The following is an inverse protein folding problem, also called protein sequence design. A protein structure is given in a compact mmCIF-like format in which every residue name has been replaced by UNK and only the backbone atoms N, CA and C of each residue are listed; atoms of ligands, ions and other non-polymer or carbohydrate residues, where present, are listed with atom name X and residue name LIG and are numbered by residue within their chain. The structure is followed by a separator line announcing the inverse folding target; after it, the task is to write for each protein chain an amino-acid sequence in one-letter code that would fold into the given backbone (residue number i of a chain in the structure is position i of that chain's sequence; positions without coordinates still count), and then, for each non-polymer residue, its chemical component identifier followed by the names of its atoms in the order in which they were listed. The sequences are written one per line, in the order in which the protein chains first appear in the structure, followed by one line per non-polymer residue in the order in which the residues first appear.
data_IF_669147201038
#
_entry.id   IF_669147201038
#
_cell.length_a   1.000
_cell.length_b   1.000
_cell.length_c   1.000
_cell.angle_alpha   90.00
_cell.angle_beta   90.00
_cell.angle_gamma   90.00
#
_symmetry.space_group_name_H-M   'P 1'
#
loop_
_entity.id
_entity.type
_entity.pdbx_description
1 polymer ?
#
# COMPACT_ATOMS: atom_id res chain seq x y z
N UNK A 1 -1.06 -2.70 -16.04
CA UNK A 1 0.08 -3.26 -15.22
C UNK A 1 -0.74 -4.30 -14.46
N UNK A 2 0.17 -6.05 -14.47
CA UNK A 2 0.13 -7.04 -13.99
C UNK A 2 0.00 -6.45 -12.20
N UNK A 3 -1.05 -7.20 -11.23
CA UNK A 3 -1.27 -7.15 -9.90
C UNK A 3 0.40 -7.11 -9.12
N UNK A 4 1.12 -8.43 -9.58
CA UNK A 4 2.43 -8.33 -8.92
C UNK A 4 3.30 -6.56 -9.11
N UNK A 5 3.02 -6.38 -10.28
CA UNK A 5 3.42 -4.82 -10.42
C UNK A 5 3.19 -4.14 -9.32
N UNK A 6 2.27 -3.98 -9.14
CA UNK A 6 1.80 -3.23 -8.63
C UNK A 6 1.43 -3.61 -6.87
N UNK A 7 2.19 -4.66 -6.07
CA UNK A 7 2.05 -5.27 -5.30
C UNK A 7 3.72 -4.62 -5.46
N UNK A 8 5.10 -4.62 -6.33
CA UNK A 8 6.20 -4.66 -5.59
C UNK A 8 6.00 -2.81 -5.72
N UNK A 9 5.57 -2.08 -6.35
CA UNK A 9 5.38 -0.68 -6.63
C UNK A 9 4.95 -0.27 -4.52
N UNK A 10 4.25 -0.80 -3.96
CA UNK A 10 3.47 -0.52 -2.72
C UNK A 10 4.63 -0.93 -1.65
N UNK A 11 5.54 -2.23 -2.19
CA UNK A 11 6.37 -2.86 -1.03
C UNK A 11 7.37 -1.58 -0.94
N UNK A 12 7.84 -1.36 -2.07
CA UNK A 12 8.89 -0.43 -2.17
C UNK A 12 8.49 0.70 -1.46
N UNK A 13 7.15 1.22 -1.64
CA UNK A 13 6.41 2.78 -0.94
C UNK A 13 6.70 2.39 0.67
N UNK A 14 6.41 1.31 1.32
CA UNK A 14 6.42 0.97 2.22
C UNK A 14 7.45 1.04 3.24
N UNK A 15 8.49 0.44 2.32
CA UNK A 15 10.38 0.04 2.88
C UNK A 15 10.86 1.84 2.64
N UNK A 16 10.37 2.81 1.37
CA UNK A 16 11.02 4.00 1.65
C UNK A 16 10.32 4.89 2.25
N UNK A 17 8.80 4.98 2.94
CA UNK A 17 8.52 5.69 4.20
C UNK A 17 9.34 4.86 5.55
N UNK A 18 9.23 3.78 5.48
CA UNK A 18 9.84 2.99 7.12
C UNK A 18 11.12 3.80 7.17
N UNK A 19 12.15 3.92 5.76
CA UNK A 19 13.55 4.40 6.09
C UNK A 19 13.41 5.97 6.34
N UNK A 20 12.43 6.90 5.74
CA UNK A 20 12.43 8.30 6.00
C UNK A 20 12.11 8.78 7.43
N UNK A 21 11.24 7.94 7.75
CA UNK A 21 10.52 8.06 9.20
C UNK A 21 12.21 7.94 10.49
N UNK A 22 12.91 6.33 9.84
CA UNK A 22 14.13 6.06 10.65
C UNK A 22 14.91 7.63 10.79
N UNK A 23 15.49 8.16 9.64
CA UNK A 23 16.65 9.16 9.38
C UNK A 23 15.88 10.18 9.92
N UNK A 24 14.77 10.58 10.28
CA UNK A 24 13.87 11.87 10.57
C UNK A 24 13.13 11.48 12.16
N UNK A 25 14.13 10.85 12.85
CA UNK A 25 13.46 10.02 14.52
C UNK A 25 12.09 10.55 14.52
N UNK A 26 11.17 10.11 13.73
CA UNK A 26 9.78 10.36 13.66
C UNK A 26 9.10 9.28 14.72
N UNK A 27 7.97 9.66 15.75
CA UNK A 27 7.43 9.21 16.71
C UNK A 27 6.68 7.51 16.06
N UNK A 28 7.65 6.68 17.18
CA UNK A 28 6.98 5.67 16.32
C UNK A 28 5.58 5.21 16.63
N UNK A 29 4.64 5.83 17.20
CA UNK A 29 3.41 6.03 16.56
C UNK A 29 2.99 6.48 15.58
N UNK A 30 3.64 7.64 15.07
CA UNK A 30 3.41 8.40 13.66
C UNK A 30 3.86 7.34 12.65
N UNK A 31 5.24 6.61 12.36
CA UNK A 31 5.85 5.53 11.94
C UNK A 31 4.65 4.88 11.39
N UNK A 32 4.13 3.88 12.69
CA UNK A 32 3.56 3.18 12.64
C UNK A 32 1.86 3.37 11.97
N UNK A 33 1.44 5.09 12.06
CA UNK A 33 0.38 4.99 11.87
C UNK A 33 0.56 5.16 10.32
N UNK A 34 1.54 5.55 9.22
CA UNK A 34 1.58 5.97 7.84
C UNK A 34 2.14 4.41 7.33
N UNK A 35 2.87 3.65 8.31
CA UNK A 35 2.71 2.51 7.36
C UNK A 35 1.65 1.51 7.41
N UNK A 36 0.60 1.72 8.66
CA UNK A 36 -0.61 0.89 8.29
C UNK A 36 -1.90 1.48 7.61
N UNK A 37 -1.25 2.52 6.89
CA UNK A 37 -2.20 3.20 6.26
C UNK A 37 -1.82 3.16 4.89
N UNK A 38 -0.84 2.91 4.58
CA UNK A 38 0.01 2.32 3.48
C UNK A 38 -0.40 1.15 2.88
N UNK A 39 -0.59 0.42 4.25
CA UNK A 39 -0.72 -1.27 3.81
C UNK A 39 -1.92 -1.42 3.32
N UNK A 40 -2.61 -0.75 3.88
CA UNK A 40 -4.66 -0.75 3.95
C UNK A 40 -5.08 -0.01 2.49
N UNK A 41 -4.03 1.20 1.83
CA UNK A 41 -4.20 1.28 0.92
C UNK A 41 -3.94 0.72 -0.48
N UNK A 42 -2.49 -0.52 0.02
CA UNK A 42 -2.08 -1.31 -0.86
C UNK A 42 -2.91 -2.00 -1.21
N UNK A 43 -3.62 -2.64 0.28
CA UNK A 43 -4.64 -3.74 -0.09
C UNK A 43 -5.84 -3.59 -0.62
N UNK A 44 -6.56 -2.12 -0.69
CA UNK A 44 -7.39 -1.59 -1.13
C UNK A 44 -7.13 -1.89 -2.65
N UNK A 45 -6.37 -1.22 -3.32
CA UNK A 45 -5.87 -0.99 -4.54
C UNK A 45 -5.81 -2.29 -5.25
N UNK A 46 -5.19 -3.73 -4.34
CA UNK A 46 -4.78 -5.29 -4.84
C UNK A 46 -6.23 -5.85 -4.83
N UNK A 47 -7.15 -5.78 -3.59
CA UNK A 47 -8.18 -6.23 -3.74
C UNK A 47 -9.09 -5.89 -4.10
N UNK A 48 -8.85 -4.81 -5.47
CA UNK A 48 -10.20 -4.47 -6.43
C UNK A 48 -9.89 -5.57 -7.80
N UNK A 49 -10.53 -6.42 -7.05
CA UNK A 49 -11.37 -7.46 -8.54
C UNK A 49 -12.20 -6.74 -8.80
N UNK A 50 -12.61 -6.35 -9.46
CA UNK A 50 -13.51 -6.08 -10.62
C UNK A 50 -14.74 -7.18 -9.85
N UNK A 51 -15.30 -7.57 -9.18
CA UNK A 51 -16.29 -8.77 -9.25
C UNK A 51 -17.65 -8.16 -9.55
N UNK A 52 -17.93 -6.87 -10.38
CA UNK A 52 -19.19 -6.72 -10.56
C UNK A 52 -18.70 -5.58 -11.26
N UNK A 53 -18.44 -6.05 -12.61
CA UNK A 53 -19.13 -5.65 -14.03
C UNK A 53 -19.66 -7.04 -14.63
N UNK A 54 -20.70 -7.05 -14.54
CA UNK A 54 -21.45 -8.08 -15.69
C UNK A 54 -21.46 -7.75 -16.80
N UNK A 55 -20.77 -9.04 -17.51
CA UNK A 55 -21.71 -9.37 -18.99
C UNK A 55 -22.65 -9.88 -19.02
N UNK A 56 -23.69 -9.65 -19.14
CA UNK A 56 -24.85 -10.47 -19.49
C UNK A 56 -25.73 -9.09 -19.52
N UNK A 57 -26.59 -8.38 -20.29
CA UNK A 57 -27.64 -9.26 -21.65
C UNK A 57 -27.69 -8.08 -22.40
#
# INVERSE_FOLDING_TARGET
MTNLTKAILWAIAILAVAAICRFNDVGQSETFALILGLTAAAWATLSNRRCCTNTSN
#
